data_IF_561521597836
#
_entry.id   IF_561521597836
#
_cell.length_a   1.000
_cell.length_b   1.000
_cell.length_c   1.000
_cell.angle_alpha   90.00
_cell.angle_beta   90.00
_cell.angle_gamma   90.00
#
_symmetry.space_group_name_H-M   'P 1'
#
loop_
_entity.id
_entity.type
_entity.pdbx_description
1 polymer ?
#
# COMPACT_ATOMS: atom_id res chain seq x y z
N UNK A 1 8.98 -20.20 33.27
CA UNK A 1 8.13 -19.20 33.98
C UNK A 1 8.08 -17.73 33.56
N UNK A 2 8.12 -17.68 32.10
CA UNK A 2 8.17 -16.58 30.98
C UNK A 2 6.90 -16.20 30.70
N UNK A 3 5.71 -17.05 30.16
CA UNK A 3 5.10 -17.27 29.29
C UNK A 3 3.37 -16.71 30.06
N UNK A 4 3.89 -16.67 31.82
CA UNK A 4 2.55 -16.01 32.14
C UNK A 4 2.64 -14.76 32.73
N UNK A 5 3.55 -14.15 32.53
CA UNK A 5 4.03 -12.39 32.76
C UNK A 5 3.42 -11.87 31.21
N UNK A 6 3.89 -11.93 30.07
CA UNK A 6 2.96 -11.16 29.05
C UNK A 6 1.73 -11.65 28.90
N UNK A 7 1.47 -12.67 29.03
CA UNK A 7 -0.26 -12.66 28.99
C UNK A 7 -1.05 -11.50 29.87
N UNK A 8 -0.73 -11.17 31.27
CA UNK A 8 -1.20 -10.61 32.19
C UNK A 8 -0.80 -8.96 31.61
N UNK A 9 0.05 -8.88 30.73
CA UNK A 9 0.67 -7.56 30.73
C UNK A 9 -0.61 -7.05 29.21
N UNK A 10 -0.22 -7.89 28.51
CA UNK A 10 -1.37 -7.80 27.53
C UNK A 10 -3.06 -7.25 28.03
N UNK A 11 -3.64 -8.25 28.55
CA UNK A 11 -4.60 -7.66 29.26
C UNK A 11 -5.18 -6.53 30.09
N UNK A 12 -4.03 -5.82 30.44
CA UNK A 12 -3.90 -4.85 30.98
C UNK A 12 -4.24 -3.49 30.19
N UNK A 13 -3.21 -3.73 29.09
CA UNK A 13 -3.29 -2.61 27.72
C UNK A 13 -4.98 -2.24 27.30
N UNK A 14 -5.61 -3.82 26.87
CA UNK A 14 -6.90 -4.04 26.43
C UNK A 14 -7.77 -3.22 27.44
N UNK A 15 -7.45 -3.40 28.76
CA UNK A 15 -8.69 -2.98 29.61
C UNK A 15 -8.44 -1.39 29.97
N UNK A 16 -7.75 -0.43 29.76
CA UNK A 16 -7.76 0.63 30.02
C UNK A 16 -7.90 1.81 29.22
N UNK A 17 -7.91 1.48 27.83
CA UNK A 17 -8.45 2.25 26.99
C UNK A 17 -9.25 1.92 25.75
N UNK A 18 -10.23 2.35 25.23
CA UNK A 18 -11.36 2.71 24.36
C UNK A 18 -10.53 3.11 23.35
N UNK A 19 -9.41 3.00 22.59
CA UNK A 19 -9.08 3.59 21.37
C UNK A 19 -7.10 3.22 21.10
N UNK A 20 -7.03 2.14 21.36
CA UNK A 20 -5.54 1.19 21.07
C UNK A 20 -5.87 0.81 19.27
N UNK A 21 -6.01 1.63 18.57
CA UNK A 21 -5.71 1.08 17.09
C UNK A 21 -4.38 0.98 16.89
N UNK A 22 -3.38 0.71 17.56
CA UNK A 22 -2.07 0.18 16.67
C UNK A 22 -0.89 -0.32 18.29
N UNK A 23 -0.46 -1.58 18.19
CA UNK A 23 0.40 -1.88 19.31
C UNK A 23 1.31 -2.36 18.43
N UNK A 24 2.69 -1.85 18.85
CA UNK A 24 4.25 -1.84 18.41
C UNK A 24 4.69 -2.78 19.39
N UNK A 25 5.71 -4.01 19.10
CA UNK A 25 6.37 -4.49 20.29
C UNK A 25 7.86 -4.39 19.29
N UNK A 26 8.87 -4.16 20.54
CA UNK A 26 10.10 -3.89 20.16
C UNK A 26 11.03 -4.96 21.06
N UNK A 27 11.57 -5.33 20.65
CA UNK A 27 12.69 -6.87 21.36
C UNK A 27 13.83 -5.94 21.71
N UNK A 28 14.09 -5.95 22.77
CA UNK A 28 15.48 -5.51 23.89
C UNK A 28 16.73 -6.68 23.80
N UNK A 29 17.10 -6.91 22.73
CA UNK A 29 18.06 -8.26 22.46
C UNK A 29 19.28 -7.30 24.26
N UNK A 30 19.73 -8.24 25.36
CA UNK A 30 20.10 -8.28 26.35
C UNK A 30 21.87 -8.79 25.46
N UNK A 31 22.74 -7.93 25.08
CA UNK A 31 23.98 -8.30 24.36
C UNK A 31 24.68 -9.44 25.32
N UNK A 32 24.51 -10.56 24.74
CA UNK A 32 25.66 -11.56 25.39
C UNK A 32 26.92 -11.20 25.38
N UNK A 33 27.70 -10.94 26.06
CA UNK A 33 29.62 -10.56 25.85
C UNK A 33 29.90 -12.00 25.43
N UNK A 34 30.09 -12.33 24.07
CA UNK A 34 30.79 -13.60 23.86
C UNK A 34 31.99 -12.88 23.64
N UNK A 35 32.96 -13.04 23.93
CA UNK A 35 34.80 -13.09 24.09
C UNK A 35 34.89 -13.11 22.51
N UNK A 36 35.04 -12.42 21.40
CA UNK A 36 36.15 -12.81 20.37
C UNK A 36 37.14 -13.49 20.45
N UNK A 37 37.44 -14.58 19.75
CA UNK A 37 38.69 -15.69 19.87
C UNK A 37 38.33 -16.24 18.04
N UNK A 38 39.15 -15.24 17.33
CA UNK A 38 39.38 -15.89 15.98
C UNK A 38 38.41 -16.88 15.46
N UNK A 39 37.49 -16.58 14.33
CA UNK A 39 37.10 -16.56 12.79
C UNK A 39 37.72 -15.91 11.89
N UNK A 40 38.63 -16.02 11.08
CA UNK A 40 38.96 -16.12 9.63
C UNK A 40 38.19 -15.67 8.94
N UNK A 41 38.44 -14.39 7.88
CA UNK A 41 38.03 -14.27 6.85
C UNK A 41 37.24 -14.67 6.02
N UNK A 42 36.42 -15.74 6.14
CA UNK A 42 35.30 -15.69 4.99
C UNK A 42 34.02 -14.68 4.97
N UNK A 43 33.90 -14.45 4.23
CA UNK A 43 32.80 -13.76 4.25
C UNK A 43 31.37 -14.58 4.60
N UNK A 44 31.43 -14.37 5.73
CA UNK A 44 30.63 -15.34 6.76
C UNK A 44 29.49 -15.59 5.85
N UNK A 45 29.28 -16.58 4.93
CA UNK A 45 28.12 -17.12 4.12
C UNK A 45 26.88 -17.15 4.85
N UNK A 46 26.74 -17.03 5.69
CA UNK A 46 25.17 -16.72 6.86
C UNK A 46 24.61 -15.15 6.83
N UNK A 47 26.11 -14.29 6.89
CA UNK A 47 25.53 -13.05 6.74
C UNK A 47 25.07 -12.49 5.08
N UNK A 48 25.78 -13.24 4.11
CA UNK A 48 25.49 -13.19 2.62
C UNK A 48 24.14 -13.58 2.41
N UNK A 49 23.38 -14.53 3.14
CA UNK A 49 22.20 -15.16 3.07
C UNK A 49 21.32 -13.97 3.75
N UNK A 50 21.75 -13.74 5.45
CA UNK A 50 20.88 -12.52 5.87
C UNK A 50 20.72 -11.34 5.26
N UNK A 51 22.05 -11.14 4.58
CA UNK A 51 21.74 -9.62 3.26
C UNK A 51 20.98 -9.85 2.19
N UNK A 52 21.18 -11.26 1.59
CA UNK A 52 19.81 -11.38 0.44
C UNK A 52 18.70 -11.45 1.18
N UNK A 53 18.31 -12.17 2.03
CA UNK A 53 17.04 -12.17 2.68
C UNK A 53 16.15 -11.23 3.11
N UNK A 54 17.35 -10.17 3.39
CA UNK A 54 16.81 -8.89 3.82
C UNK A 54 16.65 -7.76 2.86
N UNK A 55 16.69 -8.07 1.61
CA UNK A 55 16.72 -7.46 0.34
C UNK A 55 15.46 -7.07 -0.18
N UNK A 56 14.61 -5.99 -0.48
CA UNK A 56 14.05 -5.37 -0.98
C UNK A 56 13.40 -6.03 -2.31
N UNK A 57 12.05 -6.99 -2.75
CA UNK A 57 11.98 -7.29 -4.38
C UNK A 57 10.84 -6.98 -4.30
N UNK A 58 10.90 -6.06 -5.70
CA UNK A 58 9.53 -6.03 -6.42
C UNK A 58 8.83 -7.39 -6.90
N UNK A 59 7.55 -7.31 -7.19
CA UNK A 59 6.91 -8.17 -8.17
C UNK A 59 6.94 -7.98 -9.76
N UNK A 60 7.02 -8.99 -10.55
CA UNK A 60 7.33 -8.90 -12.19
C UNK A 60 6.45 -7.90 -12.28
N UNK A 61 7.34 -7.34 -14.04
CA UNK A 61 6.50 -6.56 -14.46
C UNK A 61 5.53 -7.08 -15.27
N UNK A 62 4.08 -6.71 -15.70
CA UNK A 62 3.12 -7.44 -16.70
C UNK A 62 3.63 -7.00 -18.28
N UNK A 63 3.81 -7.75 -19.23
CA UNK A 63 3.67 -7.41 -20.91
C UNK A 63 2.48 -6.15 -20.71
N UNK A 64 3.52 -5.37 -21.02
CA UNK A 64 2.29 -3.73 -21.36
C UNK A 64 0.93 -4.40 -22.22
N UNK A 65 0.17 -4.88 -22.28
CA UNK A 65 -0.49 -5.16 -23.54
C UNK A 65 -1.93 -4.41 -23.33
N UNK A 66 -2.23 -4.06 -22.09
CA UNK A 66 -3.23 -2.85 -21.99
C UNK A 66 -2.80 -1.84 -21.04
N UNK A 67 -3.45 -0.56 -20.84
CA UNK A 67 -3.70 0.26 -19.82
C UNK A 67 -3.50 0.05 -18.26
N UNK A 68 -4.39 -1.48 -18.10
CA UNK A 68 -4.66 -1.66 -16.68
C UNK A 68 -2.94 -2.32 -15.93
N UNK A 69 -1.96 -3.44 -17.54
CA UNK A 69 -0.86 -3.54 -17.44
C UNK A 69 0.13 -2.54 -17.11
N UNK A 70 -0.41 -1.57 -18.03
CA UNK A 70 0.90 -0.36 -17.83
C UNK A 70 0.92 0.79 -16.68
N UNK A 71 -0.31 0.75 -16.10
CA UNK A 71 -0.41 1.34 -14.32
C UNK A 71 0.04 0.67 -13.34
N UNK A 72 -0.31 -0.71 -14.00
CA UNK A 72 0.67 -1.64 -12.54
C UNK A 72 2.02 -1.47 -12.54
N UNK A 73 2.83 -1.42 -14.14
CA UNK A 73 4.23 -1.47 -14.00
C UNK A 73 4.68 0.16 -13.76
N UNK A 74 3.63 0.94 -13.93
CA UNK A 74 3.68 2.42 -13.58
C UNK A 74 4.30 2.78 -12.05
N UNK A 75 3.40 2.38 -11.63
CA UNK A 75 3.33 1.67 -10.04
C UNK A 75 4.66 1.09 -9.57
N UNK A 76 5.07 -0.14 -10.01
CA UNK A 76 6.29 -1.16 -9.96
C UNK A 76 7.47 0.15 -9.80
N UNK A 77 7.24 1.29 -11.36
CA UNK A 77 8.52 2.45 -11.21
C UNK A 77 8.24 3.25 -10.37
N UNK A 78 7.11 3.71 -9.73
CA UNK A 78 7.02 4.43 -8.66
C UNK A 78 7.72 4.12 -7.28
N UNK A 79 7.45 2.94 -6.95
CA UNK A 79 7.75 2.23 -5.65
C UNK A 79 9.26 1.91 -5.91
N UNK A 80 9.82 1.42 -7.08
CA UNK A 80 11.65 1.09 -7.56
C UNK A 80 11.87 2.27 -7.04
N UNK A 81 11.89 3.75 -7.40
CA UNK A 81 11.82 5.08 -7.28
C UNK A 81 12.49 5.46 -5.89
N UNK A 82 11.66 4.89 -4.63
CA UNK A 82 11.63 5.39 -3.59
C UNK A 82 12.36 4.11 -3.19
N UNK A 83 13.01 2.74 -3.32
CA UNK A 83 13.70 2.06 -3.33
C UNK A 83 12.77 1.23 -2.02
N UNK A 84 11.54 0.99 -2.42
CA UNK A 84 10.41 0.13 -1.87
C UNK A 84 10.02 -1.67 -2.15
N UNK A 85 10.01 -1.81 -1.52
CA UNK A 85 9.57 -3.70 -2.18
C UNK A 85 9.54 -4.38 -1.09
N UNK A 86 8.93 -5.86 -1.08
CA UNK A 86 8.71 -6.92 0.09
C UNK A 86 9.83 -7.91 0.21
N UNK A 87 9.51 -8.35 1.04
CA UNK A 87 10.28 -9.43 1.83
C UNK A 87 10.51 -10.59 0.52
N UNK A 88 11.42 -11.18 0.29
CA UNK A 88 11.43 -12.52 -0.51
C UNK A 88 10.66 -13.39 0.16
N UNK A 89 9.69 -13.61 -1.07
CA UNK A 89 8.64 -14.66 -1.09
C UNK A 89 7.48 -14.12 -0.62
N UNK A 90 7.08 -13.07 -0.62
CA UNK A 90 5.75 -12.23 -0.27
C UNK A 90 5.74 -11.31 -1.42
N UNK A 91 6.43 -10.87 -1.97
CA UNK A 91 6.22 -9.75 -3.43
C UNK A 91 4.99 -10.18 -4.38
N UNK A 92 5.13 -11.76 -4.50
CA UNK A 92 4.02 -12.55 -5.95
C UNK A 92 3.02 -12.74 -5.15
N UNK A 93 2.68 -12.29 -3.97
CA UNK A 93 1.47 -12.93 -3.39
C UNK A 93 1.18 -11.38 -2.74
N UNK A 94 1.49 -10.50 -1.52
CA UNK A 94 1.04 -9.66 -1.14
C UNK A 94 1.35 -8.08 -1.80
N UNK A 95 2.57 -8.43 -2.17
CA UNK A 95 2.89 -7.31 -2.89
C UNK A 95 2.03 -6.83 -4.61
N UNK A 96 1.83 -8.50 -4.98
CA UNK A 96 1.18 -8.64 -6.33
C UNK A 96 -0.63 -8.02 -6.03
N UNK A 97 -0.90 -8.46 -4.43
CA UNK A 97 -2.09 -7.82 -4.27
C UNK A 97 -2.45 -6.86 -4.13
N UNK A 98 -1.56 -6.17 -3.33
CA UNK A 98 -1.49 -4.60 -3.17
C UNK A 98 -1.68 -3.79 -4.36
N UNK A 99 -0.95 -4.10 -5.23
CA UNK A 99 -0.69 -3.09 -6.28
C UNK A 99 -1.68 -3.20 -6.85
N UNK A 100 -2.34 -4.16 -7.49
CA UNK A 100 -3.32 -4.91 -8.69
C UNK A 100 -4.92 -4.21 -8.23
N UNK A 101 -4.85 -3.59 -6.31
CA UNK A 101 -5.50 -3.28 -6.05
C UNK A 101 -5.85 -2.06 -5.88
N UNK A 102 -4.68 -1.15 -5.66
CA UNK A 102 -4.22 0.08 -6.04
C UNK A 102 -4.72 0.92 -7.32
N UNK A 103 -3.79 -0.04 -8.39
CA UNK A 103 -3.98 0.18 -9.92
C UNK A 103 -5.86 -0.09 -10.07
N UNK A 104 -6.70 -0.73 -9.45
CA UNK A 104 -7.89 -0.96 -9.49
C UNK A 104 -8.76 -0.23 -9.40
N UNK A 105 -7.98 0.65 -8.42
CA UNK A 105 -8.79 1.65 -7.87
C UNK A 105 -8.57 3.22 -8.21
N UNK A 106 -7.64 3.33 -9.02
CA UNK A 106 -7.03 4.45 -9.67
C UNK A 106 -7.72 4.38 -11.00
N UNK A 107 -7.58 2.89 -11.98
CA UNK A 107 -8.26 2.77 -12.76
C UNK A 107 -9.57 3.21 -13.25
N UNK A 108 -10.30 2.97 -12.00
CA UNK A 108 -11.82 3.09 -11.74
C UNK A 108 -12.81 4.47 -11.69
N UNK A 109 -11.85 5.37 -11.00
CA UNK A 109 -11.67 6.89 -10.64
C UNK A 109 -11.56 7.26 -11.85
N UNK A 110 -10.38 6.81 -13.10
CA UNK A 110 -9.70 7.47 -14.52
C UNK A 110 -10.27 8.04 -14.98
N UNK A 111 -11.77 8.35 -15.30
CA UNK A 111 -12.98 8.55 -15.87
C UNK A 111 -13.49 9.89 -15.42
N UNK A 112 -13.03 10.08 -14.23
CA UNK A 112 -13.72 11.45 -13.18
C UNK A 112 -12.76 11.99 -12.79
N UNK A 113 -12.07 12.69 -13.46
CA UNK A 113 -11.26 13.49 -12.67
C UNK A 113 -11.40 14.93 -12.91
N UNK A 114 -12.13 15.47 -14.06
CA UNK A 114 -13.47 16.17 -14.37
C UNK A 114 -13.86 16.45 -12.67
N UNK A 115 -15.11 15.67 -12.70
CA UNK A 115 -15.88 15.92 -11.82
C UNK A 115 -15.59 15.54 -10.49
N UNK A 116 -14.67 14.88 -10.09
CA UNK A 116 -13.59 14.84 -8.56
C UNK A 116 -12.84 16.28 -8.40
N UNK A 117 -12.46 17.49 -9.40
CA UNK A 117 -12.22 18.18 -9.56
C UNK A 117 -13.24 19.36 -8.81
N UNK A 118 -14.63 19.29 -9.62
CA UNK A 118 -15.27 20.03 -9.66
C UNK A 118 -16.14 19.85 -7.72
N UNK A 119 -15.78 18.85 -7.41
CA UNK A 119 -16.14 18.64 -5.61
C UNK A 119 -14.95 18.57 -4.85
N UNK A 120 -13.69 19.44 -5.07
CA UNK A 120 -12.67 19.21 -4.51
C UNK A 120 -11.90 18.37 -4.16
N UNK A 121 -12.56 17.19 -4.41
CA UNK A 121 -12.07 15.72 -4.48
C UNK A 121 -10.49 15.64 -5.75
N UNK A 122 -9.09 15.41 -4.88
CA UNK A 122 -8.30 15.30 -5.42
C UNK A 122 -7.43 14.06 -5.08
N UNK A 123 -7.18 13.26 -6.49
CA UNK A 123 -5.97 12.23 -6.34
C UNK A 123 -4.61 12.83 -5.69
N UNK A 124 -4.26 11.95 -4.72
CA UNK A 124 -2.68 12.33 -3.98
C UNK A 124 -2.13 12.91 -5.18
N UNK A 125 -0.77 13.54 -4.88
CA UNK A 125 -0.07 13.77 -6.02
C UNK A 125 1.01 12.77 -5.99
N UNK A 126 1.14 11.73 -5.47
CA UNK A 126 2.11 10.79 -5.84
C UNK A 126 1.53 10.13 -6.60
N UNK A 127 0.15 9.87 -7.12
CA UNK A 127 -0.42 8.92 -7.65
C UNK A 127 -0.82 9.41 -9.30
N UNK A 128 -1.00 10.82 -9.17
CA UNK A 128 -0.78 11.52 -10.30
C UNK A 128 0.88 11.95 -10.96
N UNK A 129 2.01 11.67 -10.18
CA UNK A 129 2.90 11.71 -11.23
C UNK A 129 3.12 10.21 -12.02
N UNK A 130 2.56 9.03 -11.96
CA UNK A 130 2.49 7.79 -12.39
C UNK A 130 2.38 8.50 -13.89
N UNK A 131 3.44 7.53 -14.91
CA UNK A 131 4.21 8.42 -16.37
C UNK A 131 2.75 8.10 -17.20
N UNK A 132 1.67 7.49 -17.11
CA UNK A 132 0.38 7.29 -17.85
C UNK A 132 -0.60 8.28 -17.18
N UNK A 133 -0.65 8.86 -16.45
CA UNK A 133 -1.14 10.22 -16.24
C UNK A 133 -0.95 11.50 -16.10
N UNK A 134 1.09 11.62 -16.43
CA UNK A 134 1.53 12.43 -16.99
C UNK A 134 1.39 12.73 -18.80
N UNK A 135 1.28 11.33 -19.34
CA UNK A 135 2.03 11.37 -20.74
C UNK A 135 0.49 11.09 -21.58
N UNK A 136 -0.96 11.22 -20.65
CA UNK A 136 -1.54 10.72 -21.78
C UNK A 136 -2.64 12.04 -21.70
N UNK A 137 -2.76 12.65 -23.07
CA UNK A 137 -3.27 14.06 -23.48
C UNK A 137 -5.10 13.89 -23.06
N UNK A 138 -5.32 12.04 -22.98
CA UNK A 138 -6.49 11.40 -22.59
C UNK A 138 -7.15 12.00 -21.54
N UNK A 139 -6.60 12.26 -20.27
CA UNK A 139 -7.08 12.03 -19.29
C UNK A 139 -7.72 13.82 -19.13
N UNK A 140 -6.97 14.55 -20.20
CA UNK A 140 -7.55 16.17 -20.29
C UNK A 140 -9.22 15.66 -21.11
N UNK A 141 -9.02 14.99 -22.20
CA UNK A 141 -9.75 15.30 -23.38
C UNK A 141 -10.89 13.29 -24.04
N UNK A 142 -10.60 12.24 -23.39
CA UNK A 142 -10.60 10.99 -23.53
C UNK A 142 -11.92 11.01 -23.00
N UNK A 143 -13.24 10.37 -24.13
CA UNK A 143 -14.29 10.02 -23.78
C UNK A 143 -14.29 8.04 -23.54
N UNK A 144 -13.87 8.01 -21.73
CA UNK A 144 -13.65 6.61 -22.02
C UNK A 144 -15.13 5.72 -22.40
N UNK A 145 -15.28 4.55 -22.36
CA UNK A 145 -17.09 4.01 -21.94
C UNK A 145 -17.21 4.47 -20.52
N UNK A 146 -18.34 5.23 -20.57
CA UNK A 146 -18.82 5.21 -19.36
C UNK A 146 -19.37 4.52 -18.48
N UNK A 147 -18.59 3.76 -17.59
CA UNK A 147 -18.73 2.94 -16.94
C UNK A 147 -19.50 3.55 -15.82
N UNK A 148 -20.81 3.43 -15.76
CA UNK A 148 -21.17 4.10 -14.62
C UNK A 148 -20.99 3.73 -13.24
N UNK A 149 -19.90 4.91 -12.49
CA UNK A 149 -19.50 4.30 -11.40
C UNK A 149 -20.30 4.19 -10.63
N UNK A 150 -20.50 2.98 -9.62
CA UNK A 150 -21.34 2.71 -8.60
C UNK A 150 -20.46 2.89 -7.49
N UNK A 151 -21.57 3.44 -6.15
CA UNK A 151 -21.03 3.35 -4.98
C UNK A 151 -20.63 2.08 -4.51
N UNK A 152 -21.92 1.34 -5.26
CA UNK A 152 -21.31 0.04 -3.95
C UNK A 152 -19.83 -0.68 -4.32
N UNK A 153 -19.43 -0.64 -5.86
CA UNK A 153 -18.21 -1.24 -6.67
C UNK A 153 -16.70 -0.32 -6.03
N UNK A 154 -17.42 1.78 -5.79
CA UNK A 154 -16.18 2.13 -5.23
C UNK A 154 -15.67 2.06 -3.41
N UNK A 155 -16.75 1.66 -2.97
CA UNK A 155 -16.54 1.29 -1.39
C UNK A 155 -16.20 -0.27 -1.37
N UNK A 156 -16.39 -1.08 -2.32
CA UNK A 156 -15.47 -2.10 -2.18
C UNK A 156 -14.21 -2.26 -2.37
N UNK A 157 -14.04 -1.52 -3.74
CA UNK A 157 -12.59 -1.16 -4.33
C UNK A 157 -11.56 -0.63 -2.83
N UNK A 158 -12.03 0.50 -2.07
CA UNK A 158 -11.67 0.93 -1.53
C UNK A 158 -11.58 0.33 0.16
N UNK A 159 -12.65 -0.63 0.24
CA UNK A 159 -12.24 -1.29 1.54
C UNK A 159 -10.80 -2.31 1.08
N UNK A 160 -11.16 -3.57 0.01
CA UNK A 160 -10.34 -4.25 -0.23
C UNK A 160 -8.62 -3.33 -0.59
N UNK A 161 -8.71 -2.47 -0.89
CA UNK A 161 -7.21 -1.62 -0.95
C UNK A 161 -6.69 -1.52 0.61
N UNK A 162 -7.39 -1.05 1.42
CA UNK A 162 -7.37 -0.65 2.89
C UNK A 162 -7.20 -2.07 3.65
N UNK A 163 -7.66 -3.08 3.38
CA UNK A 163 -7.72 -4.08 3.86
C UNK A 163 -6.08 -4.72 3.56
N UNK A 164 -5.15 -4.29 2.51
CA UNK A 164 -3.72 -4.28 2.17
C UNK A 164 -2.84 -3.77 2.78
N UNK A 165 -3.48 -2.56 3.08
CA UNK A 165 -2.45 -1.62 4.57
C UNK A 165 -2.62 -2.12 5.58
N UNK A 166 -3.76 -2.75 6.16
CA UNK A 166 -3.88 -3.43 7.77
C UNK A 166 -2.91 -4.24 8.09
N UNK A 167 -1.61 -4.91 6.88
CA UNK A 167 -0.70 -5.97 6.89
C UNK A 167 0.52 -5.31 7.10
N UNK A 168 1.16 -6.13 8.48
CA UNK A 168 2.61 -5.74 9.02
C UNK A 168 3.46 -5.10 8.30
N UNK A 169 3.46 -5.53 6.86
CA UNK A 169 4.40 -5.06 6.04
C UNK A 169 4.49 -2.74 6.03
N UNK A 170 3.21 -2.67 6.26
CA UNK A 170 3.14 -0.87 6.24
C UNK A 170 3.61 -0.42 7.26
N UNK A 171 4.13 -1.12 8.47
CA UNK A 171 4.38 -0.44 9.57
C UNK A 171 5.90 -0.06 9.60
N UNK A 172 6.56 -0.46 8.53
CA UNK A 172 8.02 -0.03 8.18
C UNK A 172 7.81 1.45 7.67
N UNK A 173 8.48 2.52 8.42
CA UNK A 173 8.76 4.04 8.57
C UNK A 173 8.73 4.29 7.29
N UNK A 174 9.52 3.49 5.79
CA UNK A 174 9.76 3.76 4.23
C UNK A 174 8.62 3.56 3.58
N UNK A 175 7.41 3.02 3.89
CA UNK A 175 6.09 3.30 3.45
C UNK A 175 5.19 4.28 3.48
N UNK A 176 5.36 4.84 4.61
CA UNK A 176 4.50 6.37 5.20
C UNK A 176 4.28 6.90 3.96
N UNK A 177 5.18 7.29 3.05
CA UNK A 177 4.55 8.47 2.33
C UNK A 177 3.71 7.46 1.14
N UNK A 178 3.31 6.35 1.08
CA UNK A 178 2.96 5.49 0.24
C UNK A 178 1.51 5.19 0.67
N UNK A 179 1.26 4.92 1.69
CA UNK A 179 0.35 4.36 2.88
C UNK A 179 -0.61 5.56 3.16
N UNK A 180 0.21 6.38 3.42
CA UNK A 180 -1.12 8.28 3.62
C UNK A 180 -1.74 8.33 2.51
N UNK A 181 -0.53 8.45 1.32
CA UNK A 181 -1.60 8.73 0.03
C UNK A 181 -2.55 7.82 -0.69
N UNK A 182 -2.38 5.93 -0.43
CA UNK A 182 -3.28 5.39 -0.54
C UNK A 182 -4.60 5.44 0.12
N UNK A 183 -4.24 6.00 2.01
CA UNK A 183 -5.44 6.05 2.30
C UNK A 183 -6.59 7.35 2.00
N UNK A 184 -5.38 8.61 2.04
CA UNK A 184 -6.20 9.57 0.96
C UNK A 184 -6.92 9.45 -0.12
N UNK A 185 -6.71 8.20 -0.99
CA UNK A 185 -7.07 7.87 -2.48
C UNK A 185 -8.35 6.76 -1.69
N UNK A 186 -8.59 6.07 -0.61
CA UNK A 186 -9.45 5.73 0.00
C UNK A 186 -10.77 6.20 0.04
N UNK A 187 -10.21 7.60 0.85
CA UNK A 187 -10.89 8.69 0.93
C UNK A 187 -11.90 9.62 0.36
N UNK A 188 -11.29 9.86 -1.04
CA UNK A 188 -11.69 10.29 -1.76
C UNK A 188 -12.49 9.63 -2.84
N UNK A 189 -12.12 8.00 -2.85
CA UNK A 189 -13.57 7.44 -3.28
C UNK A 189 -14.60 7.32 -2.70
N UNK A 190 -14.59 7.34 -1.28
CA UNK A 190 -15.76 7.07 -0.24
C UNK A 190 -16.40 8.35 -0.38
N UNK A 191 -15.84 9.69 -0.47
CA UNK A 191 -16.16 10.80 -0.43
C UNK A 191 -16.90 11.20 -1.82
N UNK A 192 -16.42 10.31 -2.55
CA UNK A 192 -17.31 10.24 -4.41
C UNK A 192 -18.59 9.18 -4.47
N UNK A 193 -18.29 8.25 -3.87
CA UNK A 193 -19.58 7.65 -3.39
C UNK A 193 -20.72 7.91 -2.76
N UNK A 194 -20.13 8.87 -1.43
CA UNK A 194 -21.47 9.36 -1.08
C UNK A 194 -21.90 10.19 -1.80
N UNK A 195 -21.26 11.22 -2.64
CA UNK A 195 -21.98 11.88 -3.67
C UNK A 195 -22.49 11.21 -4.68
N UNK A 196 -22.55 10.03 -5.26
CA UNK A 196 -23.41 9.38 -5.97
C UNK A 196 -24.66 8.97 -5.47
N UNK A 197 -24.28 8.62 -4.36
CA UNK A 197 -25.99 8.54 -3.48
C UNK A 197 -26.44 10.00 -3.56
N UNK A 198 -26.43 11.20 -3.04
CA UNK A 198 -26.82 12.29 -3.03
C UNK A 198 -27.45 12.69 -4.40
N UNK A 199 -26.68 12.37 -5.49
CA UNK A 199 -27.38 12.52 -6.76
C UNK A 199 -28.51 11.61 -7.43
N UNK A 200 -28.23 10.48 -6.80
CA UNK A 200 -29.25 9.45 -6.99
C UNK A 200 -30.89 9.19 -6.46
N UNK A 201 -30.43 10.17 -5.37
CA UNK A 201 -31.68 10.46 -4.51
C UNK A 201 -32.53 11.49 -4.67
N UNK A 202 -32.59 12.38 -5.52
CA UNK A 202 -33.07 13.93 -6.22
C UNK A 202 -33.44 13.06 -7.62
N UNK A 203 -33.69 12.06 -8.05
CA UNK A 203 -34.21 11.33 -9.17
C UNK A 203 -35.34 10.96 -9.03
#
# INVERSE_FOLDING_TARGET
>A
MVASGLNRSLRMCIREEQNVLHIKFTIQNEQSIFTASQVSSTSNVFNEIMNAAAKKVLPYSKPSTNRNDQLYNDVLELLHSKNLGWEHGTQNSIGISFINKLVSLLYYLDDKHKTLKLRSLKIPLLFLELLLYQKNSYYKNGTHHKTTLRRKELEFRADKLEECILQPWTSKSCWNEVITATLELCSVARAYANYLESVNQHI
#
